data_IF_702689123638
#
_entry.id   IF_702689123638
#
_cell.length_a   1.000
_cell.length_b   1.000
_cell.length_c   1.000
_cell.angle_alpha   90.00
_cell.angle_beta   90.00
_cell.angle_gamma   90.00
#
_symmetry.space_group_name_H-M   'P 1'
#
loop_
_entity.id
_entity.type
_entity.pdbx_description
1 polymer ?
#
# COMPACT_ATOMS: atom_id res chain seq x y z
N UNK A 1 -15.26 2.24 -0.78
CA UNK A 1 -14.14 1.55 -1.07
C UNK A 1 -12.87 1.47 -0.42
N UNK A 2 -12.33 0.71 0.37
CA UNK A 2 -10.97 0.99 1.72
C UNK A 2 -9.67 -0.19 0.23
N UNK A 3 -8.79 1.06 -0.41
CA UNK A 3 -7.62 0.63 -0.57
C UNK A 3 -6.78 0.43 0.55
N UNK A 4 -5.95 -0.38 0.58
CA UNK A 4 -5.11 -1.06 1.72
C UNK A 4 -3.19 -1.92 1.34
N UNK A 5 -2.62 -1.07 2.35
CA UNK A 5 -1.51 -1.74 1.72
C UNK A 5 -0.54 -1.73 3.85
N UNK A 6 0.18 -1.99 3.40
CA UNK A 6 1.45 -2.94 4.70
C UNK A 6 1.39 -1.06 5.55
N UNK A 7 1.61 -0.85 6.83
CA UNK A 7 1.51 0.37 7.78
C UNK A 7 3.40 -0.03 7.94
N UNK A 8 3.75 1.14 7.97
CA UNK A 8 5.40 1.45 8.21
C UNK A 8 5.50 2.32 9.56
N UNK A 9 6.56 2.62 10.27
CA UNK A 9 6.51 3.55 11.22
C UNK A 9 6.70 5.31 10.51
N UNK A 10 5.48 6.28 11.32
CA UNK A 10 5.74 7.58 9.91
C UNK A 10 6.96 7.80 9.92
N UNK A 11 7.99 7.56 10.68
CA UNK A 11 9.53 8.09 10.72
C UNK A 11 10.49 7.33 9.18
N UNK A 12 9.42 5.96 9.08
CA UNK A 12 10.38 5.36 7.93
C UNK A 12 9.81 5.84 6.70
N UNK A 13 8.51 6.29 6.32
CA UNK A 13 7.59 6.78 5.54
C UNK A 13 8.50 8.15 5.39
N UNK A 14 8.57 9.05 6.37
CA UNK A 14 9.47 10.37 5.80
C UNK A 14 10.26 10.73 5.17
N UNK A 15 10.78 9.35 5.70
CA UNK A 15 12.61 9.30 5.07
C UNK A 15 12.42 8.59 3.88
N UNK A 16 11.32 8.02 3.70
CA UNK A 16 11.32 7.07 2.37
C UNK A 16 11.51 8.45 0.99
N UNK A 17 12.34 7.90 0.09
CA UNK A 17 12.95 8.46 -0.88
C UNK A 17 13.73 9.80 -0.57
N UNK A 18 14.72 9.65 0.54
CA UNK A 18 15.61 10.67 1.05
C UNK A 18 15.20 12.16 1.31
N UNK A 19 15.66 12.54 1.38
CA UNK A 19 15.61 14.31 1.93
C UNK A 19 14.92 14.89 0.58
N UNK A 20 15.45 15.09 -0.49
CA UNK A 20 14.55 15.68 -1.73
C UNK A 20 13.29 15.26 -1.91
N UNK A 21 13.04 13.93 -1.47
CA UNK A 21 11.71 13.02 -2.03
C UNK A 21 11.24 12.65 -0.64
N UNK A 22 10.82 12.95 0.08
CA UNK A 22 10.37 12.51 1.23
C UNK A 22 8.54 12.00 1.17
N UNK A 23 8.09 10.93 2.05
CA UNK A 23 6.64 10.01 2.49
C UNK A 23 7.13 9.52 0.82
N UNK A 24 7.57 9.02 0.31
CA UNK A 24 7.87 8.37 -0.86
C UNK A 24 7.01 7.16 -1.19
N UNK A 25 6.95 6.29 0.05
CA UNK A 25 5.54 5.09 0.35
C UNK A 25 4.29 5.49 0.31
N UNK A 26 4.23 6.21 1.18
CA UNK A 26 2.46 6.56 0.99
C UNK A 26 2.13 7.61 0.33
N UNK A 27 3.04 7.99 -0.83
CA UNK A 27 2.64 8.67 -2.09
C UNK A 27 2.60 7.89 -2.81
N UNK A 28 3.56 7.00 -3.29
CA UNK A 28 3.31 5.70 -4.05
C UNK A 28 1.97 4.99 -4.21
N UNK A 29 1.68 4.65 -2.71
CA UNK A 29 0.69 3.98 -2.54
C UNK A 29 -0.64 4.77 -2.88
N UNK A 30 -0.95 5.85 -2.75
CA UNK A 30 -1.76 7.08 -2.50
C UNK A 30 -1.77 6.89 -4.55
N UNK A 31 -1.15 7.22 -5.33
CA UNK A 31 -1.11 7.30 -6.43
C UNK A 31 -1.70 5.77 -7.18
N UNK A 32 -0.94 4.71 -6.72
CA UNK A 32 -2.09 3.86 -7.09
C UNK A 32 -2.80 3.49 -6.36
N UNK A 33 -3.74 3.94 -5.44
CA UNK A 33 -4.90 3.56 -5.42
C UNK A 33 -5.42 4.76 -6.14
N UNK A 34 -5.32 5.58 -6.12
CA UNK A 34 -6.03 6.29 -7.69
C UNK A 34 -6.09 6.04 -8.60
N UNK A 35 -5.20 5.25 -9.51
CA UNK A 35 -5.25 4.41 -10.70
C UNK A 35 -6.29 3.30 -10.85
N UNK A 36 -5.96 2.91 -9.83
CA UNK A 36 -7.23 1.59 -9.30
C UNK A 36 -8.41 2.00 -9.22
N UNK A 37 -8.84 2.98 -8.88
CA UNK A 37 -10.09 3.54 -8.46
C UNK A 37 -10.77 4.32 -9.67
N UNK A 38 -9.92 4.70 -10.35
CA UNK A 38 -9.84 5.49 -11.34
C UNK A 38 -10.40 4.56 -12.74
N UNK A 39 -9.86 3.18 -12.63
CA UNK A 39 -10.23 1.79 -13.74
C UNK A 39 -11.14 1.52 -13.49
N UNK A 40 -11.57 1.72 -11.65
CA UNK A 40 -12.54 0.40 -11.67
C UNK A 40 -14.02 1.29 -11.52
N UNK A 41 -13.74 2.63 -11.84
CA UNK A 41 -14.71 3.68 -11.88
C UNK A 41 -15.29 4.37 -10.43
N UNK A 42 -14.14 4.25 -9.47
CA UNK A 42 -14.66 4.08 -8.18
C UNK A 42 -14.78 5.57 -7.63
N UNK A 43 -15.12 6.48 -7.61
CA UNK A 43 -15.68 7.77 -6.87
C UNK A 43 -14.70 8.23 -5.80
N UNK A 44 -15.56 6.58 -5.20
CA UNK A 44 -15.47 7.40 -3.34
C UNK A 44 -14.28 6.06 -2.76
N UNK A 45 -13.38 6.46 -2.21
CA UNK A 45 -12.20 5.39 -2.05
C UNK A 45 -11.58 5.89 -0.75
N UNK A 46 -10.68 5.55 0.26
CA UNK A 46 -9.72 5.66 0.95
C UNK A 46 -8.90 4.72 1.22
N UNK A 47 -7.26 5.67 1.24
CA UNK A 47 -6.37 4.61 2.09
C UNK A 47 -5.87 4.17 3.41
N UNK A 48 -6.07 3.22 3.50
CA UNK A 48 -5.76 2.31 5.07
C UNK A 48 -4.85 1.56 5.28
N UNK A 49 -4.29 1.29 6.29
CA UNK A 49 -3.32 0.77 6.92
C UNK A 49 -3.49 -0.75 7.35
N UNK A 50 -2.61 -1.97 7.60
CA UNK A 50 -2.93 -2.84 8.42
C UNK A 50 -1.19 -3.04 9.19
N UNK A 51 -1.26 -3.91 9.97
CA UNK A 51 0.10 -4.80 10.25
C UNK A 51 1.30 -3.70 10.94
N UNK A 52 0.45 -3.04 12.06
CA UNK A 52 1.31 -2.39 12.83
C UNK A 52 1.53 -3.56 13.92
N UNK A 53 3.27 -3.51 14.28
CA UNK A 53 3.92 -4.39 15.64
C UNK A 53 5.06 -3.36 15.97
N UNK A 54 5.55 -4.30 16.95
CA UNK A 54 6.60 -3.90 17.47
C UNK A 54 6.05 -3.56 19.26
N UNK A 55 6.93 -1.69 19.71
CA UNK A 55 7.03 -1.07 20.39
C UNK A 55 5.10 -0.09 20.23
N UNK A 56 4.07 -0.40 21.39
CA UNK A 56 3.06 0.36 20.87
C UNK A 56 3.29 2.23 20.94
N UNK A 57 4.45 2.63 21.76
CA UNK A 57 4.55 3.86 21.55
C UNK A 57 5.45 3.89 20.26
N UNK A 58 5.54 3.14 19.23
CA UNK A 58 6.10 4.06 17.91
C UNK A 58 5.05 4.31 17.17
N UNK A 59 4.81 5.40 16.61
CA UNK A 59 3.89 6.18 15.79
C UNK A 59 3.88 5.85 14.44
N UNK A 60 3.07 4.80 13.62
CA UNK A 60 2.59 4.19 12.21
C UNK A 60 1.98 4.62 11.32
N UNK A 61 2.12 4.74 10.23
CA UNK A 61 1.06 5.25 9.51
C UNK A 61 -0.75 4.81 9.60
N UNK A 62 -1.54 5.68 9.40
CA UNK A 62 -3.04 5.47 10.02
C UNK A 62 -4.12 6.22 8.59
N UNK A 63 -4.88 6.09 8.27
CA UNK A 63 -5.87 4.92 9.65
C UNK A 63 -5.76 3.79 9.87
N UNK A 64 -5.72 2.95 10.76
CA UNK A 64 -5.70 1.74 10.51
C UNK A 64 -6.68 0.64 9.90
N UNK A 65 -7.12 -0.37 9.04
CA UNK A 65 -8.02 -0.93 8.22
C UNK A 65 -9.60 -1.01 9.25
N UNK A 66 -9.51 -1.45 10.51
CA UNK A 66 -10.30 -2.15 11.33
C UNK A 66 -11.02 -0.68 11.78
N UNK A 67 -10.19 0.18 12.51
CA UNK A 67 -10.37 1.33 13.31
C UNK A 67 -11.21 2.01 12.52
N UNK A 68 -10.88 2.31 11.10
CA UNK A 68 -11.77 3.25 9.87
C UNK A 68 -12.91 2.57 9.78
N UNK A 69 -12.75 1.16 9.57
CA UNK A 69 -14.34 0.19 9.42
C UNK A 69 -15.11 0.49 10.29
N UNK A 70 -14.71 0.73 11.67
CA UNK A 70 -15.92 0.96 12.57
C UNK A 70 -16.24 2.78 12.62
N UNK A 71 -15.24 3.47 12.34
CA UNK A 71 -15.43 4.79 12.01
C UNK A 71 -16.87 4.84 11.04
N UNK A 72 -16.54 4.36 9.66
CA UNK A 72 -17.22 4.13 8.79
C UNK A 72 -18.85 3.46 8.66
N UNK A 73 -18.94 2.64 9.52
CA UNK A 73 -19.67 2.19 10.52
C UNK A 73 -20.67 3.03 11.01
N UNK A 74 -20.30 3.41 12.07
CA UNK A 74 -20.80 4.80 12.75
C UNK A 74 -21.41 5.96 11.85
N UNK A 75 -20.99 6.11 10.85
CA UNK A 75 -21.20 7.26 9.77
C UNK A 75 -22.74 6.05 8.54
N UNK A 76 -22.73 4.92 9.00
CA UNK A 76 -23.98 4.18 8.30
C UNK A 76 -23.64 3.39 7.28
N UNK A 77 -21.90 2.86 6.97
CA UNK A 77 -21.18 2.23 6.12
C UNK A 77 -22.17 0.90 6.01
N UNK A 78 -22.79 -0.03 4.94
CA UNK A 78 -23.25 -1.01 5.39
C UNK A 78 -22.40 -2.48 4.67
N UNK A 79 -21.34 -1.73 3.76
CA UNK A 79 -20.59 -2.77 2.54
C UNK A 79 -19.64 -2.22 2.34
N UNK A 80 -18.34 -2.85 2.82
CA UNK A 80 -16.81 -2.17 2.38
C UNK A 80 -15.88 -3.63 1.20
N UNK A 81 -15.70 -2.88 0.39
CA UNK A 81 -15.00 -3.52 -0.61
C UNK A 81 -13.56 -3.48 -0.13
N UNK A 82 -12.48 -4.18 0.28
CA UNK A 82 -11.37 -4.14 0.70
C UNK A 82 -10.33 -4.82 -0.31
N UNK A 83 -9.65 -3.57 -0.87
CA UNK A 83 -8.52 -4.55 -1.96
C UNK A 83 -6.76 -4.16 -1.29
N UNK A 84 -6.17 -5.16 -1.21
CA UNK A 84 -5.09 -4.98 -1.06
C UNK A 84 -4.08 -4.81 -1.85
N UNK A 85 -3.77 -3.61 -1.98
CA UNK A 85 -2.68 -3.01 -3.12
C UNK A 85 -1.30 -3.69 -3.29
N UNK A 86 -0.69 -3.16 -1.73
CA UNK A 86 0.82 -3.37 -1.70
C UNK A 86 1.37 -4.71 -1.93
N UNK A 87 0.71 -5.84 -1.83
CA UNK A 87 1.35 -7.27 -1.99
C UNK A 87 0.52 -8.34 -3.17
N UNK A 88 1.65 -8.98 -3.50
CA UNK A 88 1.58 -9.07 -4.77
C UNK A 88 1.02 -10.74 -4.50
N UNK A 89 1.00 -11.59 -2.96
CA UNK A 89 0.29 -12.61 -2.98
C UNK A 89 -0.49 -12.20 -1.53
N UNK A 90 -1.17 -13.14 -1.61
CA UNK A 90 -2.06 -13.46 -0.37
C UNK A 90 -1.19 -14.33 1.08
N UNK A 91 -0.55 -13.77 1.31
CA UNK A 91 0.05 -14.29 1.85
C UNK A 91 -0.25 -14.29 3.38
N UNK A 92 0.39 -14.90 4.80
CA UNK A 92 -0.19 -15.08 5.84
C UNK A 92 -0.49 -13.71 6.84
N UNK A 93 0.38 -12.51 6.42
CA UNK A 93 -0.74 -11.11 7.33
C UNK A 93 -1.38 -10.76 6.36
N UNK A 94 -1.60 -10.85 5.09
CA UNK A 94 -2.97 -10.52 4.53
C UNK A 94 -4.50 -11.49 4.74
N UNK A 95 -3.95 -12.49 5.02
CA UNK A 95 -5.39 -13.62 5.58
C UNK A 95 -5.15 -13.22 6.61
N UNK A 96 -4.63 -13.33 7.47
CA UNK A 96 -4.75 -12.83 9.44
C UNK A 96 -5.52 -11.48 9.42
N UNK A 97 -4.69 -10.60 8.77
CA UNK A 97 -5.69 -8.64 9.05
C UNK A 97 -6.66 -8.74 8.48
N UNK A 98 -6.78 -9.57 7.28
CA UNK A 98 -8.09 -9.32 6.24
C UNK A 98 -9.50 -10.05 6.37
N UNK A 99 -8.73 -11.43 6.19
CA UNK A 99 -9.94 -13.08 6.39
C UNK A 99 -10.39 -13.05 7.52
N UNK A 100 -9.30 -13.01 8.58
CA UNK A 100 -9.97 -12.85 9.73
C UNK A 100 -9.94 -11.78 10.89
N UNK A 101 -8.80 -10.83 10.91
CA UNK A 101 -9.69 -9.71 12.13
C UNK A 101 -10.28 -8.83 11.21
N UNK A 102 -10.49 -8.31 10.16
CA UNK A 102 -11.24 -7.19 9.67
C UNK A 102 -12.50 -7.87 9.01
N UNK A 103 -12.24 -8.88 8.84
CA UNK A 103 -13.99 -9.80 8.44
C UNK A 103 -14.51 -10.04 9.87
N UNK A 104 -14.02 -10.61 11.28
CA UNK A 104 -14.83 -10.67 12.18
C UNK A 104 -14.97 -9.55 12.86
N UNK A 105 -14.09 -8.38 12.68
CA UNK A 105 -14.74 -7.26 13.40
C UNK A 105 -15.93 -6.55 12.21
N UNK A 106 -16.30 -6.42 11.09
CA UNK A 106 -17.57 -6.29 9.85
C UNK A 106 -18.53 -6.93 10.34
N UNK A 107 -18.17 -8.30 10.89
CA UNK A 107 -19.06 -9.10 11.08
C UNK A 107 -19.83 -8.55 12.31
N UNK A 108 -19.03 -8.33 13.38
CA UNK A 108 -19.61 -8.04 14.76
C UNK A 108 -20.48 -6.81 14.82
N UNK A 109 -20.19 -5.73 13.65
CA UNK A 109 -20.87 -4.66 13.39
C UNK A 109 -21.69 -5.00 12.39
N UNK A 110 -22.17 -5.94 12.04
CA UNK A 110 -23.32 -6.29 10.97
C UNK A 110 -22.29 -5.23 9.35
N UNK A 111 -21.31 -5.45 9.51
CA UNK A 111 -21.26 -4.81 7.94
C UNK A 111 -20.56 -5.76 7.01
N UNK A 112 -20.89 -6.06 5.47
CA UNK A 112 -20.20 -6.80 4.80
C UNK A 112 -19.42 -6.45 4.58
N UNK A 113 -18.02 -7.09 4.49
CA UNK A 113 -16.63 -7.45 3.62
C UNK A 113 -16.96 -8.25 2.47
N UNK A 114 -16.09 -7.68 1.36
CA UNK A 114 -15.26 -8.41 0.50
C UNK A 114 -14.13 -8.03 0.15
N UNK A 115 -13.09 -8.99 0.25
CA UNK A 115 -11.70 -8.79 -0.18
C UNK A 115 -11.77 -9.33 -1.44
N UNK A 116 -11.04 -8.43 -2.44
CA UNK A 116 -9.88 -8.77 -3.89
C UNK A 116 -8.72 -9.69 -3.53
N UNK A 117 -8.95 -10.58 -4.19
CA UNK A 117 -7.73 -11.03 -4.16
C UNK A 117 -6.32 -10.57 -4.39
N UNK A 118 -4.94 -10.54 -4.07
CA UNK A 118 -3.74 -10.04 -4.38
C UNK A 118 -3.37 -10.20 -6.25
N UNK A 119 -3.23 -9.65 -6.41
CA UNK A 119 -3.03 -9.32 -8.09
C UNK A 119 -1.38 -10.50 -8.84
N UNK A 120 -0.90 -11.12 -7.99
CA UNK A 120 0.24 -12.12 -8.55
C UNK A 120 -0.40 -13.03 -9.29
N UNK A 121 -1.33 -13.48 -9.06
CA UNK A 121 -2.21 -14.94 -9.99
C UNK A 121 -2.76 -14.31 -11.44
N UNK A 122 -3.12 -12.90 -11.16
CA UNK A 122 -3.13 -12.36 -12.59
C UNK A 122 -2.39 -12.26 -13.68
N UNK A 123 -2.75 -12.79 -14.90
CA UNK A 123 -2.30 -12.65 -16.19
C UNK A 123 -1.67 -11.85 -16.42
N UNK A 124 -1.93 -10.58 -16.35
CA UNK A 124 -1.84 -8.99 -16.38
C UNK A 124 -0.36 -8.52 -15.83
N UNK A 125 -0.46 -9.43 -14.41
CA UNK A 125 0.66 -8.86 -13.76
C UNK A 125 2.09 -9.43 -14.23
N UNK A 126 2.00 -10.94 -14.36
CA UNK A 126 3.22 -12.00 -15.38
C UNK A 126 3.15 -10.78 -16.40
N UNK A 127 2.63 -10.53 -17.20
CA UNK A 127 2.44 -9.93 -18.33
C UNK A 127 3.34 -8.17 -18.37
N UNK A 128 2.91 -7.76 -17.21
CA UNK A 128 3.94 -6.67 -16.90
C UNK A 128 5.36 -7.44 -16.38
N UNK A 129 5.45 -8.00 -15.77
CA UNK A 129 6.66 -8.17 -15.38
C UNK A 129 7.80 -8.63 -16.91
N UNK A 130 7.06 -9.29 -17.60
CA UNK A 130 7.94 -9.56 -18.68
C UNK A 130 8.27 -8.25 -19.53
N UNK A 131 6.87 -7.36 -19.62
CA UNK A 131 7.14 -5.90 -20.64
C UNK A 131 8.27 -5.30 -20.04
N UNK A 132 7.82 -5.27 -18.45
CA UNK A 132 9.90 -4.46 -17.88
C UNK A 132 11.04 -5.57 -18.28
N UNK A 133 10.60 -6.61 -18.11
CA UNK A 133 12.35 -7.13 -18.68
C UNK A 133 12.73 -7.05 -19.93
N UNK A 134 11.95 -7.34 -21.00
CA UNK A 134 12.19 -6.62 -22.41
C UNK A 134 12.66 -5.25 -22.17
N UNK A 135 12.16 -4.20 -21.59
CA UNK A 135 12.19 -2.69 -22.08
C UNK A 135 14.02 -2.42 -21.67
N UNK A 136 14.08 -3.01 -20.14
CA UNK A 136 15.32 -3.41 -19.61
C UNK A 136 16.43 -3.95 -20.38
N UNK A 137 16.00 -4.62 -20.84
CA UNK A 137 17.07 -5.65 -21.56
C UNK A 137 17.20 -4.52 -23.24
N UNK A 138 16.51 -4.19 -24.02
CA UNK A 138 16.13 -3.10 -25.07
C UNK A 138 16.93 -1.68 -24.39
N UNK A 139 17.07 -1.48 -22.94
CA UNK A 139 17.79 -0.21 -22.89
C UNK A 139 16.75 1.05 -22.84
N UNK A 140 15.44 0.61 -22.87
CA UNK A 140 14.56 1.34 -23.11
C UNK A 140 13.69 1.47 -21.62
N UNK A 141 12.85 3.03 -21.02
CA UNK A 141 12.75 3.25 -20.57
C UNK A 141 11.29 3.06 -20.38
N UNK A 142 10.70 1.53 -19.43
CA UNK A 142 9.41 0.85 -18.86
C UNK A 142 7.99 1.62 -19.05
N UNK A 143 7.06 1.26 -19.57
CA UNK A 143 5.76 2.22 -19.31
C UNK A 143 5.65 2.26 -18.46
N UNK A 144 5.19 3.82 -17.70
CA UNK A 144 4.37 4.12 -16.34
C UNK A 144 3.08 4.71 -16.87
N UNK A 145 2.28 4.34 -15.78
CA UNK A 145 1.04 5.12 -15.90
C UNK A 145 1.08 6.28 -14.72
N UNK A 146 1.89 6.25 -13.87
CA UNK A 146 1.94 7.05 -12.21
C UNK A 146 2.70 8.95 -12.81
N UNK A 147 2.16 9.72 -12.05
CA UNK A 147 2.88 11.44 -12.39
C UNK A 147 3.67 10.91 -11.17
N UNK A 148 3.68 10.31 -10.35
CA UNK A 148 5.14 10.13 -9.19
C UNK A 148 6.24 10.13 -9.66
N UNK A 149 7.21 10.82 -9.75
CA UNK A 149 8.36 10.19 -10.01
C UNK A 149 9.29 10.16 -9.06
N UNK A 150 9.80 9.46 -9.07
CA UNK A 150 10.80 8.72 -7.56
C UNK A 150 12.15 9.08 -8.56
N UNK A 151 12.69 10.09 -7.95
CA UNK A 151 14.46 10.97 -8.03
C UNK A 151 14.90 9.77 -7.21
N UNK A 152 15.91 9.02 -7.71
CA UNK A 152 17.26 8.51 -7.20
C UNK A 152 16.97 7.00 -6.55
N UNK A 153 16.15 6.31 -6.91
CA UNK A 153 15.70 4.86 -6.61
C UNK A 153 16.22 4.51 -8.33
N UNK A 154 16.47 3.11 -8.60
CA UNK A 154 17.17 2.35 -9.41
C UNK A 154 16.12 2.14 -10.88
N UNK A 155 14.75 2.63 -10.67
CA UNK A 155 13.27 3.05 -11.10
C UNK A 155 13.83 3.47 -12.03
N UNK A 156 14.48 5.02 -11.98
CA UNK A 156 14.91 5.60 -13.55
C UNK A 156 16.40 5.10 -14.16
N UNK A 157 17.00 4.00 -13.50
CA UNK A 157 18.47 3.66 -13.92
C UNK A 157 19.47 4.59 -12.60
N UNK A 158 19.10 5.32 -12.18
CA UNK A 158 19.93 6.21 -11.41
C UNK A 158 20.49 4.93 -10.14
N UNK A 159 21.89 4.65 -9.42
CA UNK A 159 21.81 4.41 -8.53
C UNK A 159 21.14 5.09 -7.26
N UNK A 160 21.26 4.17 -5.98
CA UNK A 160 20.12 5.22 -4.41
C UNK A 160 20.86 5.78 -4.35
N UNK A 161 20.42 7.10 -4.25
CA UNK A 161 21.28 7.63 -3.00
C UNK A 161 21.84 7.88 -1.83
N UNK A 162 22.66 7.97 -1.65
CA UNK A 162 23.58 7.34 -0.10
C UNK A 162 22.64 8.35 0.66
N UNK A 163 22.16 7.41 1.88
CA UNK A 163 21.49 7.49 2.64
C UNK A 163 19.90 7.46 2.71
N UNK A 164 19.57 7.30 1.44
CA UNK A 164 17.96 6.92 0.91
C UNK A 164 17.16 6.20 1.31
N UNK A 165 17.84 5.17 2.28
CA UNK A 165 16.86 3.98 2.91
C UNK A 165 17.80 4.08 4.39
N UNK A 166 18.05 4.96 4.61
CA UNK A 166 18.81 5.56 6.17
C UNK A 166 18.02 4.32 7.61
N UNK A 167 18.60 3.87 7.95
CA UNK A 167 17.65 3.09 8.96
C UNK A 167 16.56 4.12 10.07
N UNK A 168 15.72 4.08 10.62
CA UNK A 168 15.39 4.56 11.73
C UNK A 168 15.78 4.61 13.27
N UNK A 169 16.59 5.43 13.62
CA UNK A 169 17.41 5.19 14.90
C UNK A 169 16.35 5.06 15.52
N UNK A 170 16.44 3.49 16.73
CA UNK A 170 15.91 3.27 17.30
C UNK A 170 16.15 3.60 19.01
N UNK A 171 15.24 4.21 19.13
CA UNK A 171 15.07 5.67 20.55
C UNK A 171 15.71 4.41 21.50
N UNK A 172 16.76 4.59 22.24
CA UNK A 172 17.35 4.05 23.32
C UNK A 172 18.03 2.65 22.69
N UNK A 173 19.30 2.37 22.75
CA UNK A 173 20.51 1.84 22.80
C UNK A 173 21.33 2.59 22.73
#
# INVERSE_FOLDING_TARGET
>A
MCIRDSSVPTAADQNSGGPADQHLYSRQVAEAAKLVAKQAGVDSYEVVWQSRSGNPATPWLEPDVVDRARELQREGMEYLICVPLGFITDHMEVVWDLDTELKQACEEMGVSVTRTPAVGLEPAFAGMVVDIAEAVGAEVKPKTLSEVTVQGCTVNGAPCKEGCCAPVKRPGR
#
